data_IF_972700923976
#
_entry.id   IF_972700923976
#
_cell.length_a   1.000
_cell.length_b   1.000
_cell.length_c   1.000
_cell.angle_alpha   90.00
_cell.angle_beta   90.00
_cell.angle_gamma   90.00
#
_symmetry.space_group_name_H-M   'P 1'
#
loop_
_entity.id
_entity.type
_entity.pdbx_description
1 polymer ?
#
# COMPACT_ATOMS: atom_id res chain seq x y z
N UNK A 1 1.57 1.34 -13.77
CA UNK A 1 1.04 2.33 -13.03
C UNK A 1 -0.71 2.88 -13.82
N UNK A 2 -1.60 2.61 -12.73
CA UNK A 2 -2.75 3.26 -13.20
C UNK A 2 -3.02 4.33 -13.23
N UNK A 3 -4.00 5.08 -13.71
CA UNK A 3 -4.43 7.09 -14.30
C UNK A 3 -4.97 7.16 -12.90
N UNK A 4 -4.89 8.76 -12.14
CA UNK A 4 -5.34 9.13 -11.51
C UNK A 4 -7.10 8.99 -11.52
N UNK A 5 -7.60 8.47 -12.15
CA UNK A 5 -9.16 8.30 -12.49
C UNK A 5 -9.82 7.19 -12.08
N UNK A 6 -8.82 5.93 -12.71
CA UNK A 6 -8.66 4.81 -12.14
C UNK A 6 -9.06 4.68 -11.03
N UNK A 7 -8.18 5.49 -9.99
CA UNK A 7 -8.13 5.06 -8.27
C UNK A 7 -9.18 5.10 -8.26
N UNK A 8 -9.17 4.02 -6.84
CA UNK A 8 -10.80 4.23 -6.21
C UNK A 8 -10.50 5.75 -5.10
N UNK A 9 -11.52 6.21 -4.80
CA UNK A 9 -11.87 7.52 -3.80
C UNK A 9 -11.75 7.25 -2.35
N UNK A 10 -12.15 6.12 -2.42
CA UNK A 10 -12.85 5.46 -1.02
C UNK A 10 -12.07 4.02 -0.75
N UNK A 11 -11.17 3.43 -0.86
CA UNK A 11 -10.24 2.94 -0.36
C UNK A 11 -9.69 2.68 0.77
N UNK A 12 -10.62 1.78 1.57
CA UNK A 12 -10.60 1.95 3.39
C UNK A 12 -8.79 1.57 3.20
N UNK A 13 -8.37 1.68 4.40
CA UNK A 13 -6.45 1.33 4.60
C UNK A 13 -6.42 -0.03 5.22
N UNK A 14 -7.82 -0.29 5.77
CA UNK A 14 -7.68 -1.99 5.92
C UNK A 14 -7.51 -2.82 5.25
N UNK A 15 -8.59 -2.74 3.59
CA UNK A 15 -8.80 -3.38 2.64
C UNK A 15 -6.97 -3.76 1.91
N UNK A 16 -6.89 -2.11 1.76
CA UNK A 16 -5.47 -2.09 0.97
C UNK A 16 -4.15 -2.83 1.74
N UNK A 17 -4.37 -2.57 3.46
CA UNK A 17 -3.65 -3.38 4.14
C UNK A 17 -3.24 -5.41 3.79
N UNK A 18 -4.49 -5.65 3.82
CA UNK A 18 -4.84 -6.75 3.96
C UNK A 18 -4.40 -7.15 2.48
N UNK A 19 -4.86 -6.95 1.45
CA UNK A 19 -3.99 -7.13 0.13
C UNK A 19 -2.76 -7.14 0.07
N UNK A 20 -1.90 -6.18 1.16
CA UNK A 20 -0.57 -6.28 1.06
C UNK A 20 0.09 -6.82 1.74
N UNK A 21 -0.97 -7.93 2.73
CA UNK A 21 -0.51 -8.78 3.37
C UNK A 21 -0.74 -10.20 2.26
N UNK A 22 -1.44 -10.46 1.74
CA UNK A 22 -1.67 -11.35 1.19
C UNK A 22 -0.60 -11.39 -0.13
N UNK A 23 -0.15 -10.47 -0.69
CA UNK A 23 0.93 -10.18 -1.31
C UNK A 23 2.70 -10.67 -0.91
N UNK A 24 2.48 -10.72 0.28
CA UNK A 24 3.73 -10.95 1.23
C UNK A 24 4.52 -9.77 1.97
N UNK A 25 4.01 -8.60 1.80
CA UNK A 25 4.15 -7.63 2.88
C UNK A 25 3.84 -7.64 4.19
N UNK A 26 5.10 -7.91 5.36
CA UNK A 26 4.70 -7.57 6.48
C UNK A 26 4.47 -5.98 7.27
N UNK A 27 3.46 -6.58 7.86
CA UNK A 27 2.50 -4.98 8.36
C UNK A 27 2.73 -4.61 9.86
N UNK A 28 3.86 -3.95 10.22
CA UNK A 28 4.59 -3.06 11.40
C UNK A 28 3.55 -2.27 12.30
N UNK A 29 2.45 -2.49 13.23
CA UNK A 29 1.69 -1.29 13.45
C UNK A 29 2.32 -0.81 15.21
N UNK A 30 3.80 -1.00 14.91
CA UNK A 30 4.53 -0.69 16.42
C UNK A 30 4.61 0.51 16.28
N UNK A 31 4.57 1.56 17.12
CA UNK A 31 5.01 3.15 17.79
C UNK A 31 4.46 4.11 17.39
N UNK A 32 3.13 3.73 16.33
CA UNK A 32 2.16 4.73 15.95
C UNK A 32 0.92 5.17 16.65
N UNK A 33 0.73 5.99 16.60
CA UNK A 33 -0.52 6.33 17.39
C UNK A 33 -1.92 6.14 16.56
N UNK A 34 -1.85 5.08 15.39
CA UNK A 34 -2.96 4.49 14.48
C UNK A 34 -2.57 5.13 13.61
N UNK A 35 -2.20 6.71 13.21
CA UNK A 35 -2.06 7.78 11.97
C UNK A 35 -1.36 6.79 10.72
N UNK A 36 0.09 5.87 11.22
CA UNK A 36 0.99 5.62 9.78
C UNK A 36 1.00 3.93 10.45
N UNK A 37 1.07 2.99 9.44
CA UNK A 37 0.96 1.80 9.11
C UNK A 37 2.64 1.65 8.70
N UNK A 38 3.43 0.88 9.16
CA UNK A 38 4.67 0.46 8.05
C UNK A 38 4.35 -0.96 7.53
N UNK A 39 3.95 -0.62 6.29
CA UNK A 39 4.52 -2.47 5.18
C UNK A 39 5.90 -2.39 4.50
N UNK A 40 5.90 -3.75 5.08
CA UNK A 40 7.66 -4.09 4.76
C UNK A 40 7.85 -5.07 3.61
N UNK A 41 8.70 -4.58 2.85
CA UNK A 41 9.07 -5.86 1.54
C UNK A 41 9.99 -6.90 2.14
N UNK A 42 9.83 -7.88 2.72
CA UNK A 42 10.85 -8.78 3.17
C UNK A 42 11.68 -9.22 2.38
N UNK A 43 12.40 -9.14 0.73
CA UNK A 43 13.21 -9.58 0.07
C UNK A 43 14.30 -7.84 -0.36
N UNK A 44 13.64 -7.24 0.28
CA UNK A 44 14.76 -5.87 0.18
C UNK A 44 15.00 -5.43 0.89
N UNK A 45 13.98 -5.11 2.37
CA UNK A 45 13.85 -4.96 3.94
C UNK A 45 13.22 -3.37 3.83
N UNK A 46 13.06 -2.94 2.69
CA UNK A 46 12.24 -1.90 1.96
C UNK A 46 10.86 -1.50 2.73
N UNK A 47 10.84 -0.56 3.60
CA UNK A 47 9.91 -0.13 4.26
C UNK A 47 8.50 1.33 3.73
N UNK A 48 7.31 1.16 3.41
CA UNK A 48 6.67 1.62 3.04
C UNK A 48 5.73 2.09 4.52
N UNK A 49 5.38 3.73 4.57
CA UNK A 49 4.57 4.09 5.42
C UNK A 49 2.79 3.82 4.68
N UNK A 50 1.95 3.86 5.60
CA UNK A 50 1.02 3.55 4.42
C UNK A 50 -0.22 4.85 5.83
N UNK A 51 -0.33 5.74 5.44
CA UNK A 51 -1.05 7.05 5.96
C UNK A 51 -2.77 6.22 6.21
N UNK A 52 -3.21 7.16 7.33
CA UNK A 52 -4.34 7.11 7.59
C UNK A 52 -5.79 7.07 6.39
N UNK A 53 -5.65 7.92 5.88
CA UNK A 53 -6.16 8.65 4.69
C UNK A 53 -5.67 8.44 3.97
N UNK A 54 -6.17 7.07 2.56
CA UNK A 54 -5.43 6.81 1.66
C UNK A 54 -6.26 7.26 0.28
N UNK A 55 -6.16 9.30 0.87
CA UNK A 55 -6.86 9.87 -0.64
C UNK A 55 -6.06 9.12 -1.97
N UNK A 56 -7.21 9.69 -3.15
CA UNK A 56 -6.36 8.87 -4.27
C UNK A 56 -4.48 9.52 -4.89
N UNK A 57 -4.15 10.90 -4.12
CA UNK A 57 -3.22 11.44 -4.48
C UNK A 57 -2.03 10.56 -3.74
N UNK A 58 -2.21 10.22 -2.35
CA UNK A 58 -1.58 9.76 -1.49
C UNK A 58 -1.34 8.25 -1.89
N UNK A 59 -2.31 7.41 -2.33
CA UNK A 59 -2.51 6.26 -2.78
C UNK A 59 -1.53 5.65 -3.92
N UNK A 60 -1.94 6.50 -5.09
CA UNK A 60 -1.21 7.04 -6.46
C UNK A 60 0.57 7.12 -6.10
N UNK A 61 0.88 7.72 -5.11
CA UNK A 61 2.02 7.88 -4.41
C UNK A 61 2.61 6.40 -3.82
N UNK A 62 2.01 5.75 -3.31
CA UNK A 62 2.39 4.73 -2.83
C UNK A 62 2.39 3.34 -3.20
N UNK A 63 1.53 3.48 -4.59
CA UNK A 63 1.55 2.05 -5.46
C UNK A 63 2.50 2.94 -6.24
N UNK A 64 3.18 3.92 -6.62
CA UNK A 64 4.49 3.81 -7.19
C UNK A 64 5.94 3.83 -6.92
N UNK A 65 5.62 3.61 -5.41
CA UNK A 65 6.46 2.68 -4.54
C UNK A 65 6.71 1.48 -4.72
N UNK A 66 5.64 1.35 -4.74
CA UNK A 66 5.31 -0.05 -4.74
C UNK A 66 5.90 -0.75 -5.91
N UNK A 67 5.76 -0.36 -7.04
CA UNK A 67 5.77 -0.87 -7.95
C UNK A 67 7.50 -1.03 -8.24
N UNK A 68 8.01 0.72 -7.64
CA UNK A 68 9.27 0.70 -8.10
C UNK A 68 10.29 -0.68 -7.42
N UNK A 69 9.50 -0.65 -5.92
CA UNK A 69 10.76 -1.44 -5.10
C UNK A 69 9.78 -2.96 -4.95
N UNK A 70 9.48 -3.62 -5.36
CA UNK A 70 8.83 -5.00 -5.58
C UNK A 70 8.57 -5.19 -6.86
N UNK A 71 8.01 -4.38 -7.84
CA UNK A 71 7.58 -5.03 -9.25
C UNK A 71 5.93 -5.51 -9.21
N UNK A 72 5.64 -5.07 -8.06
CA UNK A 72 4.21 -5.34 -7.67
C UNK A 72 3.35 -4.24 -8.15
N UNK A 73 2.31 -4.87 -9.35
CA UNK A 73 1.26 -3.75 -9.84
C UNK A 73 0.02 -3.42 -9.42
N UNK A 74 -0.29 -2.23 -9.39
CA UNK A 74 -2.01 -1.84 -9.49
C UNK A 74 -2.85 -3.21 -9.37
N UNK A 75 -2.77 -3.54 -10.44
CA UNK A 75 -3.39 -4.73 -10.81
C UNK A 75 -3.25 -5.92 -9.64
N UNK A 76 -2.24 -6.45 -9.50
CA UNK A 76 -1.69 -7.61 -8.47
C UNK A 76 -2.39 -7.42 -6.84
N UNK A 77 -2.52 -5.69 -6.58
CA UNK A 77 -3.03 -5.75 -5.51
C UNK A 77 -4.95 -5.78 -5.45
N UNK A 78 -5.12 -4.52 -6.64
CA UNK A 78 -6.96 -4.84 -7.18
C UNK A 78 -6.99 -6.38 -6.76
N UNK A 79 -6.46 -7.27 -7.64
CA UNK A 79 -7.01 -8.86 -7.50
C UNK A 79 -6.93 -9.35 -6.30
N UNK A 80 -6.08 -8.60 -5.34
CA UNK A 80 -6.17 -9.34 -3.43
C UNK A 80 -7.00 -8.11 -2.77
N UNK A 81 -7.50 -7.22 -3.10
CA UNK A 81 -8.95 -6.43 -2.07
C UNK A 81 -9.62 -6.83 -1.76
#
# INVERSE_FOLDING_TARGET
>A
MPSRSELPSDLSRKKFLHALTRLGFIIDTVGGKGDHIKAIWPATNKSITIDADLRKDVLYYILKIIESDTGITWGDIKDKL
#
